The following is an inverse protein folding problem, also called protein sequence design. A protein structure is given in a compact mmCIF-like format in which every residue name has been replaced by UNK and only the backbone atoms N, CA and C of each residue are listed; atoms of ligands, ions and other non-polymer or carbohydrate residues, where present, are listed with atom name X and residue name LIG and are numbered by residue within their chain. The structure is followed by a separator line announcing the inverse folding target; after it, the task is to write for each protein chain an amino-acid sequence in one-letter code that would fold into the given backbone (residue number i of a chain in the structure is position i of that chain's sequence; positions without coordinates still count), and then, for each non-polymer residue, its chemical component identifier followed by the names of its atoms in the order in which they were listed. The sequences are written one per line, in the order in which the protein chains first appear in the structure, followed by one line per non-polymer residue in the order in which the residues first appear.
data_IF_461206875905
#
_entry.id   IF_461206875905
#
_cell.length_a   1.000
_cell.length_b   1.000
_cell.length_c   1.000
_cell.angle_alpha   90.00
_cell.angle_beta   90.00
_cell.angle_gamma   90.00
#
_symmetry.space_group_name_H-M   'P 1'
#
loop_
_entity.id
_entity.type
_entity.pdbx_description
1 polymer ?
#
# COMPACT_ATOMS: atom_id res chain seq x y z
N UNK A 1 -44.11 15.02 33.21
CA UNK A 1 -43.81 15.46 32.03
C UNK A 1 -42.04 15.57 31.53
N UNK A 2 -41.81 14.08 31.46
CA UNK A 2 -40.55 14.09 31.48
C UNK A 2 -40.12 14.11 29.71
N UNK A 3 -39.53 15.61 29.36
CA UNK A 3 -39.28 15.95 27.72
C UNK A 3 -37.67 14.77 27.45
N UNK A 4 -37.90 13.86 26.96
CA UNK A 4 -36.87 13.25 26.12
C UNK A 4 -36.53 14.10 24.90
N UNK A 5 -35.27 14.67 25.23
CA UNK A 5 -34.04 15.35 24.14
C UNK A 5 -33.66 14.18 23.62
N UNK A 6 -34.15 13.67 22.08
CA UNK A 6 -33.16 12.79 21.32
C UNK A 6 -32.21 13.81 21.10
N UNK A 7 -30.71 13.42 21.44
CA UNK A 7 -29.60 13.64 20.66
C UNK A 7 -29.91 13.46 19.10
N UNK A 8 -29.82 13.99 18.17
CA UNK A 8 -29.59 13.67 16.81
C UNK A 8 -28.47 13.56 17.11
N UNK A 9 -27.71 12.16 16.34
CA UNK A 9 -25.94 11.94 16.39
C UNK A 9 -26.40 12.44 14.78
N UNK A 10 -25.16 13.46 14.44
CA UNK A 10 -24.98 13.97 12.84
C UNK A 10 -24.21 13.09 12.62
N UNK A 11 -25.13 12.69 11.50
CA UNK A 11 -23.73 11.78 10.50
C UNK A 11 -23.50 12.71 9.76
N UNK A 12 -21.77 12.80 10.40
CA UNK A 12 -20.83 13.37 9.40
C UNK A 12 -20.92 12.65 7.97
N UNK A 13 -21.62 13.25 7.19
CA UNK A 13 -20.90 12.74 5.76
C UNK A 13 -19.59 12.55 5.48
N UNK A 14 -19.12 11.45 4.99
CA UNK A 14 -17.80 10.90 5.02
C UNK A 14 -17.55 11.03 3.55
N UNK A 15 -16.91 12.23 3.19
CA UNK A 15 -16.64 12.87 1.76
C UNK A 15 -15.36 11.72 1.71
N UNK A 16 -15.77 10.98 0.76
CA UNK A 16 -14.92 9.59 -0.12
C UNK A 16 -13.56 10.49 -1.04
N UNK A 17 -12.40 10.53 -0.73
CA UNK A 17 -11.96 11.53 -0.99
C UNK A 17 -10.89 10.32 -2.21
N UNK A 18 -10.92 10.84 -3.35
CA UNK A 18 -10.01 10.20 -4.89
C UNK A 18 -8.87 10.37 -4.64
N UNK A 19 -8.11 9.53 -4.79
CA UNK A 19 -6.44 9.79 -5.21
C UNK A 19 -6.48 8.91 -6.53
N UNK A 20 -5.60 9.53 -7.36
CA UNK A 20 -5.18 9.06 -7.99
C UNK A 20 -3.76 8.26 -7.54
N UNK A 21 -3.04 7.16 -7.58
CA UNK A 21 -1.73 7.28 -7.73
C UNK A 21 -0.64 8.05 -8.48
N UNK A 22 -0.29 8.57 -7.95
CA UNK A 22 0.81 9.60 -9.04
C UNK A 22 1.69 8.44 -9.22
N UNK A 23 2.23 8.42 -10.70
CA UNK A 23 3.34 8.18 -11.20
C UNK A 23 4.64 8.69 -10.51
N UNK A 24 5.39 7.78 -10.10
CA UNK A 24 6.54 8.74 -10.60
C UNK A 24 7.61 9.29 -11.38
N UNK A 25 7.63 9.82 -11.60
CA UNK A 25 8.80 10.78 -12.82
C UNK A 25 9.79 10.37 -12.95
N UNK A 26 10.60 9.81 -11.55
CA UNK A 26 11.97 9.81 -11.17
C UNK A 26 12.36 8.37 -11.59
N UNK A 27 11.52 7.26 -12.30
CA UNK A 27 12.95 6.40 -13.67
C UNK A 27 13.62 7.00 -14.50
N UNK A 28 13.37 8.27 -14.61
CA UNK A 28 13.75 9.31 -15.60
C UNK A 28 15.37 10.11 -15.49
N UNK A 29 15.33 10.66 -14.52
CA UNK A 29 15.72 11.67 -13.59
C UNK A 29 17.21 10.77 -13.01
N UNK A 30 17.87 11.30 -12.97
CA UNK A 30 19.38 10.51 -12.61
C UNK A 30 19.50 11.08 -11.03
N UNK A 31 20.21 10.76 -10.46
CA UNK A 31 20.69 10.23 -9.09
C UNK A 31 20.96 11.89 -8.47
N UNK A 32 20.79 12.81 -8.72
CA UNK A 32 20.58 14.04 -8.39
C UNK A 32 19.13 14.54 -7.99
N UNK A 33 18.51 14.38 -8.55
CA UNK A 33 17.11 14.63 -8.05
C UNK A 33 16.43 13.79 -7.02
N UNK A 34 17.41 12.38 -7.01
CA UNK A 34 16.73 11.55 -6.35
C UNK A 34 17.28 11.99 -4.76
N UNK A 35 18.48 12.75 -4.64
CA UNK A 35 19.00 13.11 -3.47
C UNK A 35 18.23 14.23 -2.59
N UNK A 36 17.77 15.14 -4.06
CA UNK A 36 17.13 16.59 -3.76
C UNK A 36 15.70 15.89 -2.48
N UNK A 37 15.18 14.88 -3.29
CA UNK A 37 13.84 14.76 -2.86
C UNK A 37 13.79 13.72 -1.23
N UNK A 38 14.96 12.98 -1.16
CA UNK A 38 15.33 12.46 0.10
C UNK A 38 15.67 13.06 1.08
N UNK A 39 16.23 14.49 0.54
CA UNK A 39 16.66 15.12 2.25
C UNK A 39 15.65 15.33 3.37
N UNK A 40 14.58 15.54 3.27
CA UNK A 40 13.35 15.32 4.32
C UNK A 40 12.42 14.27 4.19
N UNK A 41 12.35 13.19 3.22
CA UNK A 41 11.72 12.06 3.21
C UNK A 41 12.73 11.17 2.96
N UNK A 42 12.91 10.13 4.05
CA UNK A 42 13.44 8.70 3.86
C UNK A 42 12.30 7.16 3.72
N UNK A 43 13.13 6.29 3.10
CA UNK A 43 12.68 4.98 3.51
C UNK A 43 12.43 4.74 4.69
N UNK A 44 11.45 4.48 5.28
CA UNK A 44 11.64 4.14 7.11
C UNK A 44 10.73 2.55 6.81
N UNK A 45 10.60 2.23 5.78
CA UNK A 45 10.30 0.65 5.90
C UNK A 45 11.02 -0.19 7.25
N UNK A 46 12.13 -0.56 6.73
CA UNK A 46 13.07 -1.17 7.72
C UNK A 46 12.98 -0.40 9.16
N UNK A 47 12.93 0.71 9.49
CA UNK A 47 12.44 1.34 10.61
C UNK A 47 10.87 1.24 11.05
N UNK A 48 9.97 1.00 10.88
CA UNK A 48 9.11 1.19 11.40
C UNK A 48 8.22 -0.37 11.27
N UNK A 49 9.24 -1.72 10.42
CA UNK A 49 8.54 -2.83 10.74
C UNK A 49 7.55 -3.13 10.23
N UNK A 50 6.38 -3.09 9.24
CA UNK A 50 5.39 -3.26 8.97
C UNK A 50 5.04 -4.55 9.21
N UNK A 51 4.06 -5.33 9.43
CA UNK A 51 3.24 -6.58 8.73
C UNK A 51 3.08 -6.25 7.57
N UNK A 52 2.51 -7.56 6.79
CA UNK A 52 1.90 -7.35 5.77
C UNK A 52 1.03 -8.92 5.96
N UNK A 53 -0.34 -8.55 5.89
CA UNK A 53 -1.69 -10.03 5.91
C UNK A 53 -2.51 -9.72 4.88
N UNK A 54 -2.33 -10.63 4.50
CA UNK A 54 -3.21 -11.11 2.77
C UNK A 54 -4.27 -11.73 2.96
N UNK A 55 -5.60 -11.44 2.40
CA UNK A 55 -6.86 -12.63 2.79
C UNK A 55 -6.80 -13.96 1.77
N UNK A 56 -5.71 -13.67 0.55
CA UNK A 56 -5.16 -14.95 -0.09
C UNK A 56 -3.72 -14.82 -0.76
N UNK A 57 -3.42 -15.94 -0.71
CA UNK A 57 -1.90 -16.09 -1.67
C UNK A 57 -2.14 -17.26 -2.32
N UNK A 58 -1.30 -17.38 -3.58
CA UNK A 58 -0.72 -18.05 -4.59
C UNK A 58 -0.35 -19.40 -4.12
N UNK A 59 0.07 -20.48 -4.41
CA UNK A 59 1.08 -21.54 -4.30
C UNK A 59 2.00 -21.06 -4.93
N UNK A 60 2.94 -21.74 -3.81
CA UNK A 60 4.44 -21.54 -4.73
C UNK A 60 4.54 -22.29 -5.93
N UNK A 61 5.50 -21.97 -6.86
CA UNK A 61 5.22 -22.61 -8.01
C UNK A 61 6.84 -21.90 -9.06
N UNK A 62 7.17 -23.13 -9.51
CA UNK A 62 8.36 -22.83 -10.23
C UNK A 62 9.59 -22.08 -9.45
N UNK A 63 9.76 -22.82 -7.96
CA UNK A 63 10.79 -22.49 -6.78
C UNK A 63 10.75 -21.07 -6.50
N UNK A 64 9.45 -20.20 -6.90
CA UNK A 64 8.66 -19.19 -6.15
C UNK A 64 7.77 -18.93 -5.76
N UNK A 65 7.76 -18.72 -4.37
CA UNK A 65 6.49 -18.14 -3.51
C UNK A 65 6.02 -16.77 -3.35
N UNK A 66 4.83 -16.89 -3.35
CA UNK A 66 4.01 -15.56 -3.38
C UNK A 66 3.27 -14.78 -2.07
N UNK A 67 4.49 -14.60 -1.19
CA UNK A 67 3.67 -14.74 0.24
C UNK A 67 3.57 -13.25 0.80
N UNK A 68 2.90 -12.51 1.17
CA UNK A 68 2.59 -11.27 1.51
C UNK A 68 3.98 -10.47 2.10
N UNK A 69 4.58 -11.64 3.11
CA UNK A 69 5.82 -10.87 3.07
C UNK A 69 7.26 -10.59 1.62
N UNK A 70 6.53 -10.78 0.74
CA UNK A 70 7.57 -10.48 -0.26
C UNK A 70 7.37 -8.87 -0.58
N UNK A 71 6.24 -8.63 -0.44
CA UNK A 71 6.08 -6.78 -0.32
C UNK A 71 6.87 -6.09 0.44
N UNK A 72 7.53 -6.67 1.16
CA UNK A 72 8.53 -5.70 2.06
C UNK A 72 9.96 -6.11 2.22
N UNK A 73 10.25 -7.26 1.19
CA UNK A 73 11.76 -7.71 1.25
C UNK A 73 12.71 -6.58 0.32
N UNK A 74 12.08 -5.26 -0.24
CA UNK A 74 12.81 -4.69 -1.19
C UNK A 74 13.31 -5.68 -2.42
N UNK A 75 12.87 -6.95 -2.53
CA UNK A 75 13.28 -7.14 -4.08
C UNK A 75 12.14 -6.91 -5.18
N UNK A 76 12.17 -6.51 -5.73
CA UNK A 76 11.25 -5.98 -7.52
C UNK A 76 11.04 -7.16 -7.97
N UNK A 77 11.87 -8.32 -7.99
CA UNK A 77 11.98 -9.75 -8.42
C UNK A 77 10.86 -11.15 -7.71
N UNK A 78 10.55 -10.54 -6.55
CA UNK A 78 9.97 -11.39 -5.88
C UNK A 78 7.98 -10.58 -5.70
N UNK A 79 7.14 -11.68 -5.41
CA UNK A 79 5.88 -10.73 -5.46
C UNK A 79 4.80 -11.48 -4.13
N UNK A 80 4.00 -10.85 -3.79
CA UNK A 80 2.44 -11.62 -3.54
C UNK A 80 1.79 -11.45 -4.84
N UNK A 81 0.70 -12.92 -4.60
CA UNK A 81 -0.10 -12.84 -5.71
C UNK A 81 -1.14 -13.76 -5.27
N UNK A 82 -2.04 -13.28 -5.87
CA UNK A 82 -3.42 -13.82 -5.34
C UNK A 82 -3.99 -14.99 -6.06
N UNK A 83 -4.72 -15.53 -5.46
CA UNK A 83 -4.97 -16.84 -5.66
C UNK A 83 -6.25 -17.01 -6.76
N UNK A 84 -6.46 -16.28 -7.32
CA UNK A 84 -7.65 -15.38 -8.29
C UNK A 84 -7.73 -14.35 -8.89
N UNK A 85 -8.86 -13.77 -9.48
CA UNK A 85 -8.30 -12.34 -10.29
C UNK A 85 -8.53 -11.18 -9.08
N UNK A 86 -8.16 -11.28 -8.19
CA UNK A 86 -7.61 -10.63 -7.20
C UNK A 86 -8.80 -9.41 -6.41
N UNK A 87 -10.35 -9.43 -7.05
CA UNK A 87 -11.14 -9.01 -6.72
C UNK A 87 -11.33 -9.01 -5.64
N UNK A 88 -11.82 -8.53 -4.08
CA UNK A 88 -12.17 -8.18 -2.97
C UNK A 88 -10.96 -9.06 -2.16
N UNK A 89 -10.40 -9.05 -2.42
CA UNK A 89 -8.72 -9.48 -1.60
C UNK A 89 -8.04 -8.05 -1.33
N UNK A 90 -8.23 -8.46 0.29
CA UNK A 90 -7.28 -7.46 1.29
C UNK A 90 -6.12 -7.10 1.16
N UNK A 91 -5.03 -6.14 1.22
CA UNK A 91 -3.67 -6.32 2.23
C UNK A 91 -3.71 -5.30 3.17
N UNK A 92 -3.51 -5.91 4.03
CA UNK A 92 -3.54 -5.07 5.39
C UNK A 92 -2.26 -5.11 5.66
N UNK A 93 -1.69 -3.70 6.00
CA UNK A 93 -0.66 -2.99 6.51
C UNK A 93 -0.80 -2.96 7.94
N UNK A 94 0.33 -3.54 8.38
CA UNK A 94 0.44 -2.84 10.47
C UNK A 94 1.71 -2.58 11.16
N UNK A 95 1.42 -1.32 11.25
CA UNK A 95 2.86 -0.60 11.76
C UNK A 95 2.46 -0.80 13.62
N UNK A 96 2.89 -1.16 14.24
CA UNK A 96 2.81 -1.25 15.71
C UNK A 96 4.47 -1.26 16.30
N UNK A 97 4.10 0.64 16.51
CA UNK A 97 6.03 0.84 17.35
C UNK A 97 5.85 0.85 18.38
N UNK A 98 5.30 0.02 19.37
CA UNK A 98 5.50 -0.42 20.76
C UNK A 98 6.15 -1.60 20.57
N UNK A 99 6.53 -2.37 19.44
CA UNK A 99 7.50 -3.31 19.36
C UNK A 99 8.82 -3.44 18.47
N UNK A 100 8.94 -2.00 18.01
CA UNK A 100 10.21 -1.37 17.77
C UNK A 100 11.15 -0.73 18.32
N UNK A 101 12.11 -1.09 18.84
CA UNK A 101 13.15 -0.50 19.42
C UNK A 101 13.39 0.93 18.93
N UNK A 102 13.64 1.68 19.70
CA UNK A 102 14.34 2.74 19.08
C UNK A 102 13.61 4.19 18.54
N UNK A 103 11.88 3.58 18.11
CA UNK A 103 11.09 4.38 17.47
C UNK A 103 9.91 4.75 18.27
N UNK A 104 9.82 5.87 18.63
CA UNK A 104 9.11 6.59 19.24
C UNK A 104 7.29 7.21 19.05
N UNK A 105 8.05 7.84 17.40
CA UNK A 105 6.97 8.35 16.60
C UNK A 105 7.09 8.36 14.98
N UNK A 106 6.54 7.71 14.40
CA UNK A 106 6.78 7.71 12.58
C UNK A 106 5.85 9.19 11.92
N UNK A 107 5.89 9.59 10.70
CA UNK A 107 5.28 10.36 10.05
C UNK A 107 5.50 9.92 8.71
N UNK A 108 4.15 9.01 8.09
CA UNK A 108 4.41 8.38 6.81
C UNK A 108 3.83 9.84 5.84
N UNK A 109 4.61 9.85 4.90
CA UNK A 109 4.37 11.00 3.94
C UNK A 109 4.07 10.37 2.58
N UNK A 110 4.55 9.55 2.63
CA UNK A 110 3.99 8.44 1.23
C UNK A 110 4.12 6.91 1.45
N UNK A 111 3.35 6.40 0.56
CA UNK A 111 3.63 4.53 0.21
C UNK A 111 3.30 4.39 -1.30
N UNK A 112 4.77 3.78 -1.85
CA UNK A 112 5.17 3.42 -3.09
C UNK A 112 4.70 2.19 -3.03
N UNK A 113 4.18 2.03 -4.51
CA UNK A 113 3.53 0.07 -4.65
C UNK A 113 3.99 0.20 -6.21
N UNK A 114 5.02 -0.92 -6.21
CA UNK A 114 5.73 -1.55 -7.50
C UNK A 114 4.06 -2.65 -7.64
N UNK A 115 3.34 -2.09 -8.64
CA UNK A 115 2.77 -2.39 -8.86
C UNK A 115 2.57 -3.66 -10.22
N UNK A 116 2.43 -5.34 -9.88
CA UNK A 116 2.39 -6.54 -11.03
C UNK A 116 3.11 -6.85 -10.39
N UNK A 117 3.61 -8.07 -10.80
CA UNK A 117 5.16 -8.66 -10.74
C UNK A 117 5.96 -8.46 -11.79
N UNK A 118 7.41 -7.42 -10.96
CA UNK A 118 8.07 -6.94 -11.97
C UNK A 118 9.32 -7.71 -11.69
N UNK A 119 9.35 -8.94 -11.75
CA UNK A 119 10.61 -9.67 -12.34
C UNK A 119 11.14 -9.41 -13.71
N UNK A 120 10.59 -9.07 -14.63
CA UNK A 120 10.64 -8.60 -15.40
C UNK A 120 9.64 -7.94 -16.38
N UNK A 121 9.36 -7.44 -17.20
CA UNK A 121 8.59 -6.54 -18.52
C UNK A 121 7.64 -7.57 -19.33
N UNK A 122 8.08 -8.58 -19.52
CA UNK A 122 7.42 -9.81 -19.66
C UNK A 122 6.01 -10.61 -18.33
N UNK A 123 6.86 -11.33 -17.88
CA UNK A 123 6.11 -11.00 -16.12
C UNK A 123 4.88 -10.31 -15.63
N UNK A 124 5.54 -9.12 -15.60
CA UNK A 124 4.69 -7.73 -15.81
C UNK A 124 3.64 -7.83 -16.65
N UNK A 125 3.40 -8.06 -17.86
CA UNK A 125 2.46 -8.08 -18.99
C UNK A 125 1.89 -9.04 -18.67
N UNK A 126 1.85 -10.51 -18.69
CA UNK A 126 1.46 -11.53 -18.13
C UNK A 126 0.74 -11.79 -16.82
N UNK A 127 0.79 -11.20 -16.25
CA UNK A 127 0.14 -11.17 -14.96
C UNK A 127 -1.02 -9.67 -14.60
N UNK A 128 -2.02 -10.09 -14.29
CA UNK A 128 -3.11 -8.89 -13.72
C UNK A 128 -2.44 -7.95 -12.62
N UNK A 129 -2.83 -6.65 -13.06
CA UNK A 129 -2.36 -5.45 -11.73
C UNK A 129 -3.29 -4.89 -11.25
N UNK A 130 -3.57 -4.60 -10.11
CA UNK A 130 -4.41 -3.72 -9.15
C UNK A 130 -4.94 -2.55 -10.15
N UNK A 131 -6.03 -2.52 -10.66
CA UNK A 131 -6.53 -0.92 -10.81
C UNK A 131 -6.92 0.33 -9.75
N UNK A 132 -8.30 -0.42 -8.89
CA UNK A 132 -8.75 -0.20 -8.36
C UNK A 132 -8.49 -0.57 -6.95
N UNK A 133 -8.15 0.41 -5.45
CA UNK A 133 -8.71 0.09 -4.45
C UNK A 133 -9.52 1.07 -3.64
N UNK A 134 -10.06 0.52 -2.47
CA UNK A 134 -10.57 1.43 -1.34
C UNK A 134 -9.29 1.24 -0.21
N UNK A 135 -9.32 2.27 0.44
CA UNK A 135 -8.20 2.47 1.43
C UNK A 135 -9.23 2.90 2.65
N UNK A 136 -8.96 1.76 3.85
CA UNK A 136 -9.58 2.23 5.14
C UNK A 136 -7.92 2.96 6.09
N UNK A 137 -8.01 4.09 7.01
CA UNK A 137 -6.67 3.63 7.81
C UNK A 137 -7.52 3.56 9.25
N UNK A 138 -7.33 2.48 10.26
CA UNK A 138 -8.04 2.60 11.47
C UNK A 138 -9.29 2.34 11.60
N UNK A 139 -9.55 1.43 10.56
CA UNK A 139 -11.31 1.12 10.03
C UNK A 139 -11.92 2.69 9.66
N UNK A 140 -11.48 3.43 9.42
CA UNK A 140 -12.25 4.61 8.78
C UNK A 140 -11.79 4.78 7.38
N UNK A 141 -12.76 4.74 6.57
CA UNK A 141 -12.56 4.78 4.97
C UNK A 141 -11.52 6.62 5.32
N UNK A 142 -10.68 5.79 4.72
CA UNK A 142 -9.80 7.07 3.91
C UNK A 142 -9.93 7.43 2.50
N UNK A 143 -9.98 6.51 1.28
CA UNK A 143 -10.54 7.17 -0.10
C UNK A 143 -10.93 6.01 -1.08
N UNK A 144 -10.63 6.19 -1.96
CA UNK A 144 -10.46 4.94 -3.12
C UNK A 144 -9.46 5.50 -4.00
N UNK A 145 -8.47 4.59 -4.25
CA UNK A 145 -7.22 4.76 -5.52
C UNK A 145 -7.10 4.44 -6.50
N UNK A 146 -7.35 4.91 -7.51
CA UNK A 146 -6.95 4.41 -8.79
C UNK A 146 -5.48 4.23 -9.07
N UNK A 147 -5.53 3.50 -9.88
CA UNK A 147 -3.38 2.73 -10.39
C UNK A 147 -3.60 3.44 -11.57
N UNK A 148 -2.81 3.51 -12.01
CA UNK A 148 -2.04 3.13 -13.49
C UNK A 148 -1.64 2.41 -14.04
N UNK A 149 -2.12 1.57 -15.41
CA UNK A 149 -1.49 0.44 -15.89
C UNK A 149 -0.08 0.74 -16.58
N UNK A 150 1.16 0.88 -15.93
CA UNK A 150 2.24 1.38 -16.06
C UNK A 150 3.76 0.50 -15.29
N UNK A 151 4.43 0.04 -15.60
CA UNK A 151 6.14 -0.60 -15.12
C UNK A 151 6.39 0.10 -14.24
N UNK A 152 5.97 1.67 -13.89
CA UNK A 152 6.57 2.40 -12.76
C UNK A 152 6.39 2.43 -11.87
N UNK A 153 6.91 3.19 -10.44
CA UNK A 153 6.47 2.89 -9.19
C UNK A 153 5.37 3.63 -9.19
N UNK A 154 4.20 3.69 -8.19
CA UNK A 154 3.39 4.84 -7.78
C UNK A 154 3.22 4.71 -6.56
N UNK A 155 2.65 6.54 -6.04
CA UNK A 155 2.73 6.51 -5.04
C UNK A 155 1.44 7.21 -4.17
N UNK A 156 0.87 6.84 -3.15
CA UNK A 156 -0.37 7.44 -2.71
C UNK A 156 0.27 8.19 -1.36
N UNK A 157 -0.11 9.66 -1.39
CA UNK A 157 0.07 10.90 -0.34
C UNK A 157 -0.11 10.87 0.72
N UNK A 158 -0.13 10.66 1.96
CA UNK A 158 -0.55 10.24 3.23
C UNK A 158 -0.32 11.88 4.12
N UNK A 159 -0.02 12.82 3.63
CA UNK A 159 -0.36 14.65 3.83
C UNK A 159 0.08 14.68 5.44
N UNK A 160 1.63 13.80 5.80
CA UNK A 160 2.18 13.55 6.94
C UNK A 160 1.33 12.68 8.01
N UNK A 161 1.30 11.80 7.40
CA UNK A 161 0.24 10.59 8.70
C UNK A 161 0.65 10.63 9.50
N UNK A 162 0.28 10.78 11.46
CA UNK A 162 1.34 10.28 12.13
C UNK A 162 0.59 9.02 12.87
N UNK A 163 2.17 8.81 13.05
CA UNK A 163 1.63 7.08 13.83
C UNK A 163 2.79 7.47 15.47
N UNK A 164 2.06 7.16 16.31
CA UNK A 164 2.65 7.09 17.81
C UNK A 164 2.52 5.22 18.58
N UNK A 165 3.31 5.31 19.30
CA UNK A 165 3.08 3.83 20.02
C UNK A 165 2.00 3.85 20.93
N UNK A 166 1.14 5.00 20.86
CA UNK A 166 -0.02 4.69 21.82
C UNK A 166 -1.19 3.52 21.21
N UNK A 167 -0.99 3.45 19.83
CA UNK A 167 -2.23 2.86 18.85
C UNK A 167 -1.52 1.54 17.89
N UNK A 168 -1.72 0.61 17.41
CA UNK A 168 -1.25 0.16 16.12
C UNK A 168 -2.04 0.85 15.00
N UNK A 169 -1.58 1.30 14.11
CA UNK A 169 -1.96 1.70 12.95
C UNK A 169 -2.05 0.57 12.08
N UNK A 170 -2.91 0.60 11.39
CA UNK A 170 -3.75 -0.25 10.54
C UNK A 170 -3.95 0.30 9.27
N UNK A 171 -3.21 0.12 8.23
CA UNK A 171 -3.66 0.39 6.69
C UNK A 171 -4.09 -1.10 5.99
N UNK A 172 -5.88 -0.66 5.91
CA UNK A 172 -6.27 -1.71 4.52
C UNK A 172 -6.48 -1.36 3.44
N UNK A 173 -5.72 -1.83 2.05
CA UNK A 173 -6.26 -1.58 0.60
C UNK A 173 -6.92 -2.94 0.48
N UNK A 174 -8.47 -2.79 -0.32
CA UNK A 174 -9.15 -3.89 -0.55
C UNK A 174 -9.25 -3.18 -2.08
N UNK A 175 -8.82 -4.26 -2.56
CA UNK A 175 -8.69 -4.20 -4.48
C UNK A 175 -10.65 -4.37 -5.07
N UNK A 176 -10.43 -3.25 -6.00
CA UNK A 176 -12.01 -3.29 -6.33
C UNK A 176 -11.75 -4.10 -8.01
N UNK A 177 -11.26 -3.24 -8.46
CA UNK A 177 -11.12 -3.40 -9.84
C UNK A 177 -9.59 -3.98 -10.49
N UNK A 178 -9.25 -4.47 -11.49
CA UNK A 178 -8.04 -5.02 -11.77
C UNK A 178 -7.45 -5.05 -13.04
N UNK A 179 -6.69 -4.49 -13.73
CA UNK A 179 -5.72 -4.44 -15.41
C UNK A 179 -5.79 -5.93 -15.61
N UNK A 180 -6.35 -6.49 -16.29
CA UNK A 180 -6.09 -7.84 -16.69
C UNK A 180 -4.68 -8.51 -17.33
N UNK A 181 -4.36 -9.10 -17.05
CA UNK A 181 -2.73 -9.74 -17.83
C UNK A 181 -3.12 -10.71 -18.94
N UNK A 182 -1.89 -10.97 -19.69
CA UNK A 182 -1.69 -11.07 -21.00
C UNK A 182 -2.01 -12.78 -20.91
N UNK A 183 -1.90 -13.52 -19.70
CA UNK A 183 -1.95 -15.02 -19.37
C UNK A 183 -2.80 -15.18 -18.58
N UNK A 184 -2.73 -14.64 -17.13
CA UNK A 184 -2.91 -15.26 -16.20
C UNK A 184 -4.16 -14.09 -15.19
N UNK A 185 -5.31 -14.59 -14.99
CA UNK A 185 -5.70 -13.30 -13.84
C UNK A 185 -5.11 -13.03 -12.08
N UNK A 186 -4.30 -14.03 -11.77
CA UNK A 186 -3.72 -13.39 -10.62
C UNK A 186 -3.45 -12.43 -10.68
N UNK A 187 -3.55 -11.51 -10.02
CA UNK A 187 -3.35 -10.30 -9.26
C UNK A 187 -2.09 -10.12 -8.65
N UNK A 188 -0.69 -9.42 -9.42
CA UNK A 188 0.69 -9.60 -8.42
C UNK A 188 1.03 -8.23 -7.87
N UNK A 189 1.65 -8.20 -7.36
CA UNK A 189 2.54 -6.67 -6.26
C UNK A 189 3.67 -6.83 -6.05
N UNK A 190 4.31 -6.48 -6.70
CA UNK A 190 5.83 -6.94 -6.15
C UNK A 190 6.32 -6.22 -5.05
N UNK A 191 6.63 -4.40 -4.91
CA UNK A 191 7.19 -4.39 -3.61
C UNK A 191 6.05 -3.06 -2.62
N UNK A 192 5.85 -2.73 -1.73
CA UNK A 192 5.62 -1.75 -0.62
C UNK A 192 6.52 -1.32 0.02
N UNK A 193 6.99 0.33 -0.04
CA UNK A 193 7.87 1.01 0.78
C UNK A 193 6.90 2.41 1.53
N UNK A 194 7.63 2.34 2.54
CA UNK A 194 7.26 3.26 3.62
C UNK A 194 7.70 4.63 3.52
N UNK A 195 7.37 5.86 3.03
CA UNK A 195 8.36 6.88 2.95
C UNK A 195 7.84 8.34 4.12
N UNK A 196 8.99 8.88 4.72
CA UNK A 196 9.01 9.46 5.46
C UNK A 196 9.58 9.95 6.66
N UNK A 197 9.55 9.48 8.00
CA UNK A 197 10.49 9.91 8.78
C UNK A 197 9.97 9.19 10.54
N UNK A 198 10.77 8.48 10.75
CA UNK A 198 10.41 8.08 12.28
C UNK A 198 11.77 8.25 13.39
N UNK A 199 10.93 8.52 14.72
CA UNK A 199 11.93 9.41 15.25
C UNK A 199 12.10 8.24 17.02
#
# INVERSE_FOLDING_TARGET
MIALTSTVCAQREIEIILFEASVNEFDVIGEESYEKYNRNNQDITEKVKPEIKTTSTAPASGGETFDGKNLLDGNMKTSWMSTGDGKNEDLEVIIDLEEVEGVNTAVLTYMYFFNGWRKDYHTWKDYSRIKKATMTVNDLPYGEITFEDTYKQQSIDFDKFKIDRTRRCRIRLRITDTYKGAKFNQVALSDVQFVGKAK
#
